data_IF_881694417393
#
_entry.id   IF_881694417393
#
_cell.length_a   1.000
_cell.length_b   1.000
_cell.length_c   1.000
_cell.angle_alpha   90.00
_cell.angle_beta   90.00
_cell.angle_gamma   90.00
#
_symmetry.space_group_name_H-M   'P 1'
#
loop_
_entity.id
_entity.type
_entity.pdbx_description
1 polymer ?
#
# COMPACT_ATOMS: atom_id res chain seq x y z
N UNK A 1 -8.43 1.22 -1.09
CA UNK A 1 -6.85 1.06 -1.31
C UNK A 1 -6.45 0.57 -1.84
N UNK A 2 -4.95 0.67 -2.32
CA UNK A 2 -3.60 -0.59 -2.93
C UNK A 2 -2.71 -0.92 -1.54
N UNK A 3 -3.01 -0.90 -0.23
CA UNK A 3 -2.28 -1.00 0.78
C UNK A 3 -0.96 -1.85 0.27
N UNK A 4 -0.02 -1.38 0.84
CA UNK A 4 1.20 -2.12 1.16
C UNK A 4 2.13 -1.58 -0.50
N UNK A 5 1.19 -1.06 -1.41
CA UNK A 5 1.92 -0.97 -3.11
C UNK A 5 2.28 0.88 -2.63
N UNK A 6 3.72 1.17 -3.40
CA UNK A 6 4.10 2.39 -4.09
C UNK A 6 3.17 3.91 -3.83
N UNK A 7 1.92 2.84 -4.41
CA UNK A 7 1.00 4.23 -4.78
C UNK A 7 -0.12 3.87 -4.29
N UNK A 8 0.17 3.41 -2.99
CA UNK A 8 -0.95 3.14 -1.60
C UNK A 8 -1.62 4.67 -1.38
N UNK A 9 -2.39 4.90 -1.56
CA UNK A 9 -3.29 5.90 -0.91
C UNK A 9 -4.51 6.09 0.58
N UNK A 10 -4.57 6.52 1.58
CA UNK A 10 -5.45 6.45 2.86
C UNK A 10 -6.05 7.36 2.72
N UNK A 11 -7.11 7.13 2.64
CA UNK A 11 -8.52 8.26 2.86
C UNK A 11 -9.29 7.34 3.95
N UNK A 12 -10.34 8.31 4.45
CA UNK A 12 -11.65 8.34 4.83
C UNK A 12 -12.56 8.51 4.52
N UNK A 13 -13.68 7.99 4.57
CA UNK A 13 -15.06 8.01 4.18
C UNK A 13 -16.34 7.14 5.09
N UNK A 14 -17.38 7.78 4.78
CA UNK A 14 -18.53 7.39 5.44
C UNK A 14 -18.70 5.85 5.26
N UNK A 15 -19.03 5.17 5.97
CA UNK A 15 -19.09 3.51 6.13
C UNK A 15 -20.72 3.57 6.42
N UNK A 16 -21.81 3.53 5.39
CA UNK A 16 -23.47 2.73 5.40
C UNK A 16 -23.31 1.32 5.81
N UNK A 17 -24.13 1.20 6.76
CA UNK A 17 -24.34 -0.43 7.60
C UNK A 17 -24.41 -1.52 6.51
N UNK A 18 -24.51 -1.43 5.16
CA UNK A 18 -24.70 -2.39 4.74
C UNK A 18 -23.47 -2.61 3.81
N UNK A 19 -22.39 -1.62 4.17
CA UNK A 19 -20.65 -1.97 3.57
C UNK A 19 -19.57 -2.68 4.87
N UNK A 20 -20.52 -2.73 5.77
CA UNK A 20 -19.54 -3.62 6.88
C UNK A 20 -19.58 -4.85 6.44
N UNK A 21 -18.34 -5.25 6.34
CA UNK A 21 -18.04 -6.57 5.70
C UNK A 21 -17.93 -7.34 7.25
N UNK A 22 -17.54 -8.70 7.83
CA UNK A 22 -17.99 -9.54 8.74
C UNK A 22 -16.37 -9.79 9.44
N UNK A 23 -15.57 -9.52 8.66
CA UNK A 23 -13.83 -9.63 8.34
C UNK A 23 -13.53 -7.55 8.92
N UNK A 24 -14.64 -6.79 9.10
CA UNK A 24 -13.55 -5.67 9.56
C UNK A 24 -13.46 -5.86 10.52
N UNK A 25 -12.33 -4.84 10.97
CA UNK A 25 -12.28 -4.33 12.51
C UNK A 25 -12.78 -3.17 12.81
N UNK A 26 -13.62 -3.23 13.64
CA UNK A 26 -14.43 -2.16 14.95
C UNK A 26 -14.01 -1.56 15.46
N UNK A 27 -13.55 0.00 15.33
CA UNK A 27 -13.04 0.51 17.06
C UNK A 27 -13.80 1.59 17.33
N UNK A 28 -14.11 1.23 18.28
CA UNK A 28 -15.35 2.02 18.91
C UNK A 28 -14.93 2.98 19.40
N UNK A 29 -15.35 4.81 19.28
CA UNK A 29 -15.18 5.91 19.90
C UNK A 29 -16.14 6.82 19.95
N UNK A 30 -15.87 7.74 21.04
CA UNK A 30 -16.96 8.43 21.41
C UNK A 30 -17.70 9.01 20.06
N UNK A 31 -19.39 8.52 19.45
CA UNK A 31 -19.72 9.13 18.74
C UNK A 31 -19.57 8.67 17.55
N UNK A 32 -18.74 7.66 17.12
CA UNK A 32 -18.69 6.57 16.04
C UNK A 32 -17.62 5.74 16.04
N UNK A 33 -18.15 4.92 15.51
CA UNK A 33 -17.59 3.52 15.03
C UNK A 33 -16.48 3.34 13.68
N UNK A 34 -14.93 3.58 13.91
CA UNK A 34 -14.46 3.53 12.79
C UNK A 34 -14.33 1.93 12.16
N UNK A 35 -14.16 1.44 10.78
CA UNK A 35 -14.25 0.15 10.47
C UNK A 35 -12.98 0.38 9.35
N UNK A 36 -12.22 -0.89 9.60
CA UNK A 36 -11.01 -1.01 8.80
C UNK A 36 -10.86 -2.40 8.35
N UNK A 37 -10.62 -2.52 6.84
CA UNK A 37 -10.78 -4.16 6.37
C UNK A 37 -9.31 -4.96 6.44
N UNK A 38 -9.81 -5.96 6.49
CA UNK A 38 -9.18 -6.89 7.29
C UNK A 38 -7.18 -6.97 6.29
N UNK A 39 -7.15 -6.59 5.77
CA UNK A 39 -6.20 -6.33 4.25
C UNK A 39 -5.63 -5.33 5.06
N UNK A 40 -6.18 -3.91 4.63
CA UNK A 40 -5.39 -2.79 5.41
C UNK A 40 -5.44 -3.09 6.37
N UNK A 41 -5.25 -3.47 7.48
CA UNK A 41 -5.06 -3.40 9.20
C UNK A 41 -3.80 -3.54 9.39
N UNK A 42 -2.99 -4.34 8.90
CA UNK A 42 -1.20 -4.20 8.48
C UNK A 42 -0.65 -2.68 8.18
N UNK A 43 -1.21 -2.34 7.32
CA UNK A 43 -0.96 -1.15 6.47
C UNK A 43 -1.31 0.12 7.72
N UNK A 44 -2.12 0.20 8.34
CA UNK A 44 -2.52 0.92 9.56
C UNK A 44 -1.95 1.01 10.45
N UNK A 45 -1.22 0.19 10.81
CA UNK A 45 -0.43 0.04 12.12
C UNK A 45 0.50 1.70 12.24
N UNK A 46 0.24 2.45 13.36
CA UNK A 46 0.67 3.76 13.70
C UNK A 46 -0.13 4.94 12.63
N UNK A 47 -1.17 4.27 12.31
CA UNK A 47 -1.91 5.74 11.72
C UNK A 47 -2.63 6.27 12.34
N UNK A 48 -2.39 7.73 11.96
CA UNK A 48 -3.50 8.73 13.28
C UNK A 48 -4.29 9.39 12.09
N UNK A 49 -5.51 9.93 12.62
CA UNK A 49 -6.08 11.19 12.41
C UNK A 49 -6.55 12.48 13.33
N UNK A 50 -6.20 13.44 12.80
CA UNK A 50 -6.20 14.48 13.29
C UNK A 50 -7.01 15.29 12.97
N UNK A 51 -7.82 16.18 13.61
CA UNK A 51 -8.40 17.64 13.24
C UNK A 51 -7.33 18.96 13.64
N UNK A 52 -7.19 19.36 12.40
CA UNK A 52 -6.31 20.51 12.70
C UNK A 52 -7.23 21.83 12.42
N UNK A 53 -6.87 22.72 13.57
CA UNK A 53 -7.50 24.25 13.27
C UNK A 53 -6.39 25.15 13.20
N UNK A 54 -6.87 25.98 12.13
CA UNK A 54 -6.22 27.21 11.75
C UNK A 54 -6.87 28.53 11.77
N UNK A 55 -6.55 29.63 11.66
CA UNK A 55 -7.11 30.94 11.60
C UNK A 55 -7.73 30.83 10.54
N UNK A 56 -7.75 29.94 9.50
CA UNK A 56 -8.67 29.99 8.14
C UNK A 56 -9.50 29.09 7.54
N UNK A 57 -9.27 28.21 9.01
CA UNK A 57 -10.41 26.92 9.04
C UNK A 57 -9.69 26.06 9.49
N UNK A 58 -10.52 24.48 9.18
CA UNK A 58 -10.16 23.53 9.84
C UNK A 58 -10.07 22.12 9.02
N UNK A 59 -8.79 21.50 9.36
CA UNK A 59 -8.89 20.31 8.27
C UNK A 59 -8.98 19.00 9.03
N UNK A 60 -9.32 17.65 8.76
CA UNK A 60 -8.89 16.54 8.84
C UNK A 60 -7.56 16.00 8.18
N UNK A 61 -6.99 15.80 9.24
CA UNK A 61 -5.29 15.11 8.45
C UNK A 61 -5.00 13.85 9.03
N UNK A 62 -4.81 12.97 7.88
CA UNK A 62 -4.73 11.88 8.21
C UNK A 62 -3.27 10.83 7.83
N UNK A 63 -2.09 10.59 9.14
CA UNK A 63 -0.95 10.10 8.42
C UNK A 63 -0.81 9.07 9.05
N UNK A 64 -0.46 7.98 7.89
CA UNK A 64 -0.21 6.57 7.97
C UNK A 64 1.05 6.33 7.45
N UNK A 65 1.84 5.99 8.22
CA UNK A 65 3.44 6.24 8.22
C UNK A 65 3.64 4.86 7.54
N UNK A 66 3.18 3.84 7.55
CA UNK A 66 3.45 1.93 7.07
C UNK A 66 2.08 2.31 5.96
N UNK A 67 1.27 3.49 5.15
CA UNK A 67 0.36 2.52 4.27
C UNK A 67 1.08 2.51 3.25
N UNK A 68 1.89 2.93 3.04
CA UNK A 68 3.11 2.30 1.96
C UNK A 68 3.84 0.92 2.24
N UNK A 69 4.20 -0.03 1.26
CA UNK A 69 4.71 -0.99 2.08
C UNK A 69 6.00 -0.77 2.82
N UNK A 70 5.03 -1.51 4.20
CA UNK A 70 5.84 -1.68 5.65
C UNK A 70 7.13 -2.49 5.09
N UNK A 71 8.36 -1.42 5.99
CA UNK A 71 9.52 -1.82 5.71
C UNK A 71 10.06 -3.53 5.95
N UNK A 72 10.57 -4.04 4.99
CA UNK A 72 10.22 -5.96 5.49
C UNK A 72 11.42 -5.90 6.06
N UNK A 73 10.86 -6.76 7.31
CA UNK A 73 11.64 -6.76 8.61
C UNK A 73 13.06 -7.78 8.22
N UNK A 74 14.21 -7.41 8.64
CA UNK A 74 15.63 -7.66 8.55
C UNK A 74 16.00 -9.82 7.98
N UNK A 75 15.00 -10.10 9.07
CA UNK A 75 14.94 -11.63 8.88
C UNK A 75 13.66 -12.17 7.77
N UNK A 76 13.24 -10.99 7.52
CA UNK A 76 11.49 -11.97 6.39
C UNK A 76 12.40 -12.60 5.41
N UNK A 77 11.62 -13.62 4.67
CA UNK A 77 12.48 -14.16 3.23
C UNK A 77 12.78 -13.35 2.39
N UNK A 78 13.96 -14.08 1.41
CA UNK A 78 15.07 -13.16 0.56
C UNK A 78 13.64 -12.75 -0.32
N UNK A 79 13.14 -13.84 -0.52
CA UNK A 79 11.45 -13.64 -2.07
C UNK A 79 10.82 -12.30 -1.39
N UNK A 80 10.41 -12.04 -0.51
CA UNK A 80 9.81 -10.60 0.42
C UNK A 80 10.46 -9.63 -0.26
N UNK A 81 11.87 -10.16 0.29
CA UNK A 81 12.70 -8.79 0.65
C UNK A 81 13.48 -8.37 -0.85
N UNK A 82 13.46 -9.03 -1.86
CA UNK A 82 13.63 -8.71 -3.13
C UNK A 82 12.56 -7.86 -3.96
N UNK A 83 10.93 -8.92 -3.22
CA UNK A 83 9.73 -7.80 -4.17
C UNK A 83 10.02 -6.65 -3.75
N UNK A 84 10.01 -6.51 -2.10
CA UNK A 84 10.37 -4.68 -1.38
C UNK A 84 10.69 -4.16 -2.65
N UNK A 85 12.44 -5.00 -3.09
CA UNK A 85 13.36 -3.82 -3.36
C UNK A 85 12.77 -3.28 -5.28
N UNK A 86 12.33 -4.25 -5.55
CA UNK A 86 11.54 -4.34 -7.14
C UNK A 86 10.34 -3.12 -6.57
N UNK A 87 9.53 -3.59 -5.88
CA UNK A 87 8.23 -2.19 -5.27
C UNK A 87 8.79 -1.01 -5.01
N UNK A 88 9.54 -0.66 -4.12
CA UNK A 88 10.06 0.24 -3.86
C UNK A 88 11.06 1.09 -4.71
N UNK A 89 11.96 0.46 -5.23
CA UNK A 89 13.14 1.42 -5.84
C UNK A 89 13.37 0.83 -7.31
N UNK A 90 12.71 -0.16 -8.53
CA UNK A 90 13.01 -0.26 -9.11
C UNK A 90 11.45 -0.22 -10.26
N UNK A 91 10.50 -0.96 -10.13
CA UNK A 91 9.12 -0.04 -10.66
C UNK A 91 8.90 1.24 -10.66
N UNK A 92 8.91 2.05 -9.41
CA UNK A 92 9.06 3.65 -9.87
C UNK A 92 9.43 4.21 -10.85
N UNK A 93 11.21 3.61 -11.58
CA UNK A 93 11.92 4.05 -12.36
C UNK A 93 11.45 3.41 -13.56
N UNK A 94 10.92 2.14 -13.47
CA UNK A 94 10.46 1.58 -14.78
C UNK A 94 8.76 2.23 -15.57
N UNK A 95 8.20 2.79 -14.55
CA UNK A 95 6.51 3.30 -14.46
C UNK A 95 6.89 4.64 -15.35
N UNK A 96 8.22 5.00 -15.22
CA UNK A 96 8.56 6.54 -15.79
C UNK A 96 8.46 6.56 -17.74
N UNK A 97 8.81 5.02 -17.59
CA UNK A 97 9.21 4.78 -19.32
C UNK A 97 7.67 3.70 -19.77
N UNK A 98 6.43 3.74 -18.93
CA UNK A 98 5.57 2.92 -19.00
C UNK A 98 5.45 1.22 -18.72
N UNK A 99 6.74 1.14 -17.98
CA UNK A 99 7.25 -0.64 -17.63
C UNK A 99 7.14 -0.68 -16.42
N UNK A 100 6.72 -2.12 -16.08
CA UNK A 100 6.82 -2.45 -15.07
C UNK A 100 7.63 -3.92 -14.73
N UNK A 101 8.17 -4.32 -13.55
CA UNK A 101 8.86 -5.61 -13.42
C UNK A 101 7.81 -6.72 -12.21
N UNK A 102 7.92 -7.88 -12.29
CA UNK A 102 6.80 -8.60 -11.43
C UNK A 102 7.81 -9.92 -11.23
N UNK A 103 8.28 -10.25 -9.59
CA UNK A 103 8.91 -11.13 -9.30
C UNK A 103 8.35 -12.48 -9.51
N UNK A 104 8.64 -13.52 -10.19
CA UNK A 104 7.86 -15.04 -10.52
C UNK A 104 8.21 -16.00 -9.09
N UNK A 105 9.63 -15.87 -9.14
CA UNK A 105 10.04 -16.82 -8.07
C UNK A 105 12.12 -16.44 -7.60
N UNK A 106 12.33 -17.10 -6.81
CA UNK A 106 14.02 -17.38 -6.35
C UNK A 106 13.86 -18.75 -6.82
N UNK A 107 14.84 -19.38 -7.60
CA UNK A 107 15.20 -20.54 -7.88
C UNK A 107 16.02 -21.39 -6.84
N UNK A 108 16.35 -22.48 -6.18
CA UNK A 108 17.31 -23.10 -5.64
C UNK A 108 18.46 -22.55 -5.88
N UNK A 109 19.09 -22.51 -6.74
CA UNK A 109 20.44 -22.32 -7.47
C UNK A 109 20.24 -20.52 -7.23
N UNK A 110 19.55 -19.81 -6.67
CA UNK A 110 19.70 -18.31 -6.16
C UNK A 110 19.62 -17.54 -7.42
N UNK A 111 18.86 -18.04 -8.06
CA UNK A 111 17.94 -17.26 -9.30
C UNK A 111 16.98 -16.38 -9.79
N UNK A 112 16.92 -14.88 -9.59
CA UNK A 112 15.71 -14.87 -9.80
C UNK A 112 14.86 -14.64 -11.23
N UNK A 113 13.70 -14.65 -11.09
CA UNK A 113 13.30 -15.57 -12.47
C UNK A 113 12.19 -13.95 -12.41
N UNK A 114 11.76 -12.80 -13.14
CA UNK A 114 11.19 -12.03 -13.22
C UNK A 114 10.43 -11.67 -15.17
N UNK A 115 9.12 -11.21 -14.65
CA UNK A 115 8.34 -11.19 -15.47
C UNK A 115 8.56 -9.44 -16.34
N UNK A 116 8.57 -9.22 -17.20
CA UNK A 116 7.97 -7.98 -17.46
C UNK A 116 6.63 -7.81 -18.36
N UNK A 117 6.46 -5.99 -17.91
CA UNK A 117 5.37 -6.06 -17.98
C UNK A 117 5.11 -4.50 -18.53
N UNK A 118 3.96 -4.22 -18.80
CA UNK A 118 3.99 -2.53 -19.61
C UNK A 118 3.39 -2.19 -20.90
N UNK A 119 3.42 -1.10 -21.28
CA UNK A 119 2.67 -0.29 -22.49
C UNK A 119 4.25 0.12 -23.07
N UNK A 120 4.65 -1.08 -24.23
CA UNK A 120 5.83 -0.79 -24.97
C UNK A 120 5.00 0.22 -25.76
N UNK A 121 4.94 1.71 -25.73
CA UNK A 121 4.74 2.49 -26.45
C UNK A 121 5.30 2.09 -28.14
N UNK A 122 4.61 1.66 -29.04
CA UNK A 122 4.97 0.43 -30.09
C UNK A 122 6.04 1.40 -30.70
N UNK A 123 7.21 0.99 -30.37
CA UNK A 123 8.39 0.95 -31.91
C UNK A 123 7.75 0.00 -33.00
N UNK A 124 6.84 0.54 -33.57
CA UNK A 124 6.68 0.08 -34.39
C UNK A 124 8.03 0.88 -35.65
N UNK A 125 8.87 -0.32 -36.13
CA UNK A 125 9.69 0.40 -37.05
C UNK A 125 10.02 1.55 -37.31
#
# INVERSE_FOLDING_TARGET
>A
CNPGTPNAECGVSYCPPGSVEDNDTEMKYSGFSAFVDEISLSFLEEAEIDYVTEELGAQLTLKAPNAKMRKVADDAPLIERVEYVIHTQVNPQLASHGGHITLIEITDDGYAVLQFGGGCNGCSM
#
